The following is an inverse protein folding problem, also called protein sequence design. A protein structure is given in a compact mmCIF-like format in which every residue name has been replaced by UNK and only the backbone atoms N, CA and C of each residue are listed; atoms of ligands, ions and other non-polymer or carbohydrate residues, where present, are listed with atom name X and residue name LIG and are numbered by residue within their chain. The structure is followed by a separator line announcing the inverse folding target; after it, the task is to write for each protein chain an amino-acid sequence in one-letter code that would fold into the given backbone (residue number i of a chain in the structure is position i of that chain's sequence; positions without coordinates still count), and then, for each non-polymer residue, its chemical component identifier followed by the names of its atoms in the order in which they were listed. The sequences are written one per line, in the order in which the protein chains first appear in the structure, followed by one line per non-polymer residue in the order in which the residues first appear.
data_IF_046099378952
#
_entry.id   IF_046099378952
#
_cell.length_a   1.000
_cell.length_b   1.000
_cell.length_c   1.000
_cell.angle_alpha   90.00
_cell.angle_beta   90.00
_cell.angle_gamma   90.00
#
_symmetry.space_group_name_H-M   'P 1'
#
loop_
_entity.id
_entity.type
_entity.pdbx_description
1 polymer ?
#
# COMPACT_ATOMS: atom_id res chain seq x y z
N UNK A 1 3.52 -11.29 -12.94
CA UNK A 1 4.26 -11.86 -12.02
C UNK A 1 5.14 -12.92 -12.46
N UNK A 2 6.31 -13.49 -12.16
CA UNK A 2 6.36 -14.73 -13.00
C UNK A 2 5.57 -16.15 -12.60
N UNK A 3 5.36 -15.95 -11.69
CA UNK A 3 4.63 -17.44 -11.24
C UNK A 3 2.84 -17.69 -11.30
N UNK A 4 2.16 -16.45 -11.72
CA UNK A 4 1.25 -16.22 -12.07
C UNK A 4 1.09 -16.24 -13.83
N UNK A 5 0.40 -17.21 -14.28
CA UNK A 5 0.13 -16.55 -15.95
C UNK A 5 -0.57 -15.91 -16.66
N UNK A 6 -0.13 -14.59 -15.51
CA UNK A 6 -1.25 -12.99 -15.91
C UNK A 6 -0.15 -12.10 -15.94
N UNK A 7 -0.67 -11.61 -17.00
CA UNK A 7 0.13 -10.10 -17.94
C UNK A 7 -0.87 -8.62 -17.37
N UNK A 8 -0.07 -8.28 -17.47
CA UNK A 8 -0.36 -6.83 -17.03
C UNK A 8 -0.45 -5.88 -18.20
N UNK A 9 -0.72 -5.28 -18.62
CA UNK A 9 -0.27 -4.07 -19.61
C UNK A 9 -0.97 -3.07 -19.34
N UNK A 10 -0.02 -1.82 -19.29
CA UNK A 10 -0.03 -0.45 -19.03
C UNK A 10 -0.19 0.59 -20.18
N UNK A 11 -1.00 1.50 -20.70
CA UNK A 11 -1.46 2.16 -21.71
C UNK A 11 0.20 3.32 -21.18
N UNK A 12 0.92 3.48 -21.73
CA UNK A 12 2.45 4.16 -21.94
C UNK A 12 2.37 4.89 -22.99
N UNK A 13 2.12 6.47 -22.99
CA UNK A 13 2.33 7.38 -24.00
C UNK A 13 3.99 7.63 -24.48
N UNK A 14 4.56 7.65 -25.19
CA UNK A 14 6.36 7.88 -25.25
C UNK A 14 6.69 9.07 -24.58
N UNK A 15 6.02 10.33 -24.51
CA UNK A 15 6.53 11.52 -23.94
C UNK A 15 6.46 11.59 -22.63
N UNK A 16 6.21 10.39 -22.31
CA UNK A 16 6.02 10.69 -20.71
C UNK A 16 7.42 10.42 -19.91
N UNK A 17 7.98 11.14 -19.20
CA UNK A 17 9.15 11.43 -18.30
C UNK A 17 9.59 10.33 -17.26
N UNK A 18 10.33 10.63 -17.36
CA UNK A 18 11.03 8.58 -16.05
C UNK A 18 10.17 8.74 -15.05
N UNK A 19 9.83 10.06 -14.39
CA UNK A 19 8.98 10.50 -13.12
C UNK A 19 7.62 9.88 -13.47
N UNK A 20 7.00 10.12 -14.32
CA UNK A 20 5.90 10.05 -14.81
C UNK A 20 5.80 8.55 -14.99
N UNK A 21 6.55 7.94 -15.41
CA UNK A 21 6.29 6.15 -15.67
C UNK A 21 7.14 5.80 -14.54
N UNK A 22 7.67 6.24 -13.57
CA UNK A 22 7.91 5.51 -12.30
C UNK A 22 6.72 5.88 -11.42
N UNK A 23 5.90 6.62 -11.49
CA UNK A 23 4.69 6.96 -10.67
C UNK A 23 3.54 6.06 -11.27
N UNK A 24 3.47 5.85 -12.32
CA UNK A 24 2.60 4.45 -12.74
C UNK A 24 2.74 3.41 -12.77
N UNK A 25 4.29 3.08 -12.67
CA UNK A 25 4.78 1.68 -11.97
C UNK A 25 4.37 1.28 -10.91
N UNK A 26 4.53 1.99 -9.81
CA UNK A 26 4.32 2.11 -8.68
C UNK A 26 2.75 1.92 -8.36
N UNK A 27 2.30 2.85 -8.93
CA UNK A 27 0.71 3.15 -9.08
C UNK A 27 -0.28 1.11 -8.96
N UNK A 28 0.51 1.19 -10.57
CA UNK A 28 -0.52 0.21 -11.11
C UNK A 28 0.41 -1.27 -10.87
N UNK A 29 1.45 -1.66 -10.64
CA UNK A 29 2.54 -2.43 -10.64
C UNK A 29 2.80 -2.70 -8.82
N UNK A 30 3.36 -2.07 -8.44
CA UNK A 30 3.95 -2.29 -7.11
C UNK A 30 2.91 -2.23 -6.07
N UNK A 31 1.88 -1.46 -6.15
CA UNK A 31 0.73 -1.79 -5.33
C UNK A 31 0.08 -3.17 -5.38
N UNK A 32 -0.17 -3.67 -6.51
CA UNK A 32 -1.18 -4.90 -6.74
C UNK A 32 0.36 -6.33 -6.26
N UNK A 33 1.46 -6.14 -6.85
CA UNK A 33 2.06 -7.12 -6.71
C UNK A 33 3.36 -7.25 -5.78
N UNK A 34 3.59 -6.17 -5.01
CA UNK A 34 4.72 -5.67 -4.05
C UNK A 34 5.81 -5.18 -4.76
N UNK A 35 6.59 -4.89 -4.13
CA UNK A 35 8.49 -4.34 -5.06
C UNK A 35 8.85 -5.58 -5.59
N UNK A 36 9.47 -5.50 -7.07
CA UNK A 36 9.94 -7.21 -7.74
C UNK A 36 11.40 -6.70 -7.52
N UNK A 37 11.78 -7.96 -7.08
CA UNK A 37 13.44 -8.25 -6.94
C UNK A 37 14.19 -8.32 -8.26
N UNK A 38 13.73 -8.70 -9.53
CA UNK A 38 14.08 -7.84 -10.61
C UNK A 38 13.41 -7.00 -11.50
N UNK A 39 13.90 -6.31 -12.56
CA UNK A 39 13.58 -5.63 -13.77
C UNK A 39 14.20 -6.15 -14.79
N UNK A 40 13.13 -6.59 -15.73
CA UNK A 40 13.87 -6.74 -17.07
C UNK A 40 13.69 -6.06 -17.74
N UNK A 41 14.19 -5.35 -18.92
CA UNK A 41 14.30 -3.93 -19.70
C UNK A 41 14.43 -4.76 -20.79
N UNK A 42 13.98 -4.16 -21.92
CA UNK A 42 14.18 -4.37 -23.64
C UNK A 42 15.24 -3.16 -23.26
N UNK A 43 15.92 -2.75 -22.37
CA UNK A 43 17.25 -1.39 -23.01
C UNK A 43 16.76 -0.02 -23.17
N UNK A 44 14.96 0.15 -23.45
CA UNK A 44 14.62 1.66 -23.06
C UNK A 44 15.21 2.61 -22.33
N UNK A 45 16.34 3.38 -22.47
CA UNK A 45 16.78 4.82 -21.67
C UNK A 45 16.26 5.10 -20.41
N UNK A 46 14.84 5.03 -20.77
CA UNK A 46 14.25 5.97 -19.29
C UNK A 46 14.38 4.75 -18.33
N UNK A 47 14.57 3.19 -18.85
CA UNK A 47 14.32 1.92 -18.06
C UNK A 47 16.08 2.05 -17.22
N UNK A 48 16.42 2.92 -18.26
CA UNK A 48 18.30 2.46 -17.62
C UNK A 48 18.51 3.63 -16.67
N UNK A 49 17.34 4.59 -16.43
CA UNK A 49 17.92 5.86 -15.46
C UNK A 49 18.50 5.31 -14.08
N UNK A 50 19.06 6.01 -13.29
CA UNK A 50 19.33 6.38 -11.76
C UNK A 50 18.70 5.61 -11.11
N UNK A 51 17.04 6.34 -11.14
CA UNK A 51 15.93 5.95 -10.42
C UNK A 51 15.52 4.45 -10.54
N UNK A 52 16.14 3.56 -11.31
CA UNK A 52 15.35 2.07 -11.00
C UNK A 52 16.43 1.10 -10.69
N UNK A 53 17.85 1.71 -10.59
CA UNK A 53 18.96 1.02 -10.16
C UNK A 53 18.86 1.69 -8.16
N UNK A 54 18.84 2.57 -8.52
CA UNK A 54 19.06 3.36 -6.68
C UNK A 54 17.61 2.94 -5.91
N UNK A 55 18.13 3.59 -4.72
CA UNK A 55 17.14 3.50 -3.32
C UNK A 55 16.28 4.11 -3.39
N UNK A 56 16.22 4.89 -4.52
CA UNK A 56 15.21 5.71 -5.07
C UNK A 56 13.76 5.85 -5.06
N UNK A 57 13.68 4.14 -6.16
CA UNK A 57 12.69 3.53 -6.17
C UNK A 57 11.81 3.51 -4.45
N UNK A 58 12.76 2.50 -3.32
CA UNK A 58 12.39 2.14 -3.01
C UNK A 58 12.16 3.46 -1.78
N UNK A 59 12.55 4.32 -1.29
CA UNK A 59 12.25 5.48 -0.75
C UNK A 59 11.04 6.15 -0.89
N UNK A 60 10.59 6.26 -2.49
CA UNK A 60 9.21 6.82 -2.54
C UNK A 60 8.10 5.85 -2.33
N UNK A 61 8.80 4.62 -2.35
CA UNK A 61 7.33 3.79 -1.81
C UNK A 61 7.29 3.89 -0.61
N UNK A 62 8.52 3.93 0.68
CA UNK A 62 8.28 4.01 1.96
C UNK A 62 7.34 5.10 2.54
N UNK A 63 7.37 6.77 1.73
CA UNK A 63 6.64 7.52 1.57
C UNK A 63 5.39 7.58 1.61
N UNK A 64 4.36 6.13 0.96
CA UNK A 64 3.24 6.03 0.44
C UNK A 64 2.86 5.22 1.49
N UNK A 65 4.06 4.34 2.07
CA UNK A 65 3.26 3.34 3.03
C UNK A 65 3.22 4.36 4.47
N UNK A 66 3.79 5.22 4.50
CA UNK A 66 3.93 6.07 5.75
C UNK A 66 2.77 6.54 6.20
N UNK A 67 1.94 7.40 4.65
CA UNK A 67 0.79 8.33 4.53
C UNK A 67 -0.38 7.17 4.76
N UNK A 68 -0.39 6.04 4.47
CA UNK A 68 -1.40 4.88 3.70
C UNK A 68 -1.63 4.20 5.62
N UNK A 69 -0.35 4.35 6.23
CA UNK A 69 -0.41 3.70 7.73
C UNK A 69 -0.78 4.62 8.44
N UNK A 70 -0.39 5.97 8.09
CA UNK A 70 -1.96 7.34 9.25
C UNK A 70 -2.78 7.11 8.99
N UNK A 71 -3.15 6.91 7.78
CA UNK A 71 -4.59 7.41 7.97
C UNK A 71 -5.46 6.09 7.76
N UNK A 72 -5.21 4.87 7.98
CA UNK A 72 -5.51 3.47 8.43
C UNK A 72 -5.36 3.99 9.93
N UNK A 73 -5.08 4.62 10.70
CA UNK A 73 -4.45 4.40 11.96
C UNK A 73 -5.56 5.23 12.50
N UNK A 74 -5.27 7.10 11.74
CA UNK A 74 -6.86 7.34 12.12
C UNK A 74 -8.12 7.44 12.03
N UNK A 75 -8.81 6.25 10.65
CA UNK A 75 -9.81 5.16 10.64
C UNK A 75 -10.11 4.92 11.91
N UNK A 76 -9.06 3.99 12.21
CA UNK A 76 -9.41 2.89 13.63
C UNK A 76 -9.56 4.10 14.38
N UNK A 77 -9.00 4.88 14.98
CA UNK A 77 -9.00 5.56 16.03
C UNK A 77 -10.68 6.41 15.58
N UNK A 78 -11.09 6.65 14.82
CA UNK A 78 -12.38 7.24 14.36
C UNK A 78 -13.25 5.94 14.82
N UNK A 79 -12.95 5.10 14.46
CA UNK A 79 -13.80 3.87 14.34
C UNK A 79 -14.56 3.32 15.70
N UNK A 80 -12.82 3.48 16.78
CA UNK A 80 -12.85 3.47 18.02
C UNK A 80 -13.90 3.88 18.67
N UNK A 81 -13.40 5.25 18.71
CA UNK A 81 -14.37 6.21 19.17
C UNK A 81 -15.87 6.53 19.12
N UNK A 82 -16.33 6.15 17.51
CA UNK A 82 -17.89 5.75 17.57
C UNK A 82 -18.51 4.23 18.32
N UNK A 83 -17.60 3.68 18.50
CA UNK A 83 -17.79 2.02 19.29
C UNK A 83 -18.20 2.25 20.65
N UNK A 84 -17.19 2.98 21.67
CA UNK A 84 -16.92 3.38 22.29
C UNK A 84 -18.45 4.44 23.12
N UNK A 85 -18.35 5.95 22.31
CA UNK A 85 -19.69 6.78 22.84
C UNK A 85 -20.63 5.51 22.85
N UNK A 86 -21.09 4.26 21.90
CA UNK A 86 -22.14 3.71 22.45
C UNK A 86 -22.15 2.62 23.65
N UNK A 87 -20.89 2.27 24.13
CA UNK A 87 -20.62 1.13 24.92
C UNK A 87 -20.56 1.68 26.50
N UNK A 88 -21.75 0.68 26.78
CA UNK A 88 -22.21 1.12 28.40
C UNK A 88 -20.96 0.53 29.55
N UNK A 89 -20.62 0.83 30.57
CA UNK A 89 -20.06 0.56 31.45
C UNK A 89 -21.01 -0.83 32.19
N UNK A 90 -20.80 -2.05 32.23
CA UNK A 90 -21.89 -2.78 32.82
C UNK A 90 -20.94 -3.28 34.27
N UNK A 91 -21.83 -2.69 35.39
CA UNK A 91 -21.40 -3.48 36.62
C UNK A 91 -21.99 -4.86 36.85
N UNK A 92 -21.85 -5.61 37.30
CA UNK A 92 -22.25 -7.10 37.65
C UNK A 92 -22.37 -7.07 39.34
N UNK A 93 -23.32 -7.77 39.33
CA UNK A 93 -23.73 -7.73 41.27
C UNK A 93 -23.76 -9.41 41.41
N UNK A 94 -23.00 -9.72 42.75
CA UNK A 94 -23.15 -11.14 43.04
C UNK A 94 -24.17 -11.87 42.88
N UNK A 95 -24.66 -13.15 42.17
CA UNK A 95 -26.04 -13.32 41.42
C UNK A 95 -25.89 -13.15 40.68
N UNK A 96 -25.39 -12.59 39.46
CA UNK A 96 -25.90 -11.95 38.28
C UNK A 96 -25.07 -13.47 37.13
N UNK A 97 -25.39 -13.59 35.94
CA UNK A 97 -25.58 -14.93 35.22
C UNK A 97 -24.84 -14.46 34.04
N UNK A 98 -23.54 -14.17 33.77
CA UNK A 98 -22.90 -13.82 32.67
C UNK A 98 -22.04 -14.80 31.74
N UNK A 99 -22.25 -14.55 30.67
CA UNK A 99 -21.55 -15.82 29.78
C UNK A 99 -20.29 -14.90 29.48
N UNK A 100 -19.50 -16.06 29.99
CA UNK A 100 -17.66 -15.92 29.87
C UNK A 100 -17.41 -16.29 28.39
N UNK A 101 -16.92 -15.65 27.74
CA UNK A 101 -16.26 -15.94 26.34
C UNK A 101 -14.60 -16.52 26.41
#
# INVERSE_FOLDING_TARGET
DRLTKSAHFLPIRKDYSVSRLAETFQQEIVRLHDTPLAIVSDRDPRFASRFWKGPEMIEVTNEKVVVAKEKLKEAHTRQKSYADKHRRSIEFQPGDRVFLK
#
